data_IF_350779272141
#
_entry.id   IF_350779272141
#
_cell.length_a   1.000
_cell.length_b   1.000
_cell.length_c   1.000
_cell.angle_alpha   90.00
_cell.angle_beta   90.00
_cell.angle_gamma   90.00
#
_symmetry.space_group_name_H-M   'P 1'
#
loop_
_entity.id
_entity.type
_entity.pdbx_description
1 polymer ?
#
# COMPACT_ATOMS: atom_id res chain seq x y z
N UNK A 1 -11.41 15.51 14.34
CA UNK A 1 -11.21 14.37 13.40
C UNK A 1 -9.71 13.98 12.87
N UNK A 2 -8.62 14.32 13.17
CA UNK A 2 -7.32 14.26 12.79
C UNK A 2 -7.23 12.72 12.74
N UNK A 3 -7.65 11.89 13.48
CA UNK A 3 -6.81 10.42 13.51
C UNK A 3 -7.43 9.97 11.95
N UNK A 4 -7.66 9.94 11.05
CA UNK A 4 -8.44 9.22 10.00
C UNK A 4 -6.88 9.67 9.29
N UNK A 5 -6.16 10.67 9.01
CA UNK A 5 -5.43 10.65 8.26
C UNK A 5 -3.96 10.13 8.41
N UNK A 6 -3.61 10.07 9.61
CA UNK A 6 -2.09 9.64 10.00
C UNK A 6 -2.40 8.01 10.23
N UNK A 7 -3.86 7.29 10.16
CA UNK A 7 -4.40 5.79 10.24
C UNK A 7 -3.74 5.30 9.04
N UNK A 8 -4.44 6.44 7.75
CA UNK A 8 -4.39 6.03 6.26
C UNK A 8 -3.00 6.29 5.72
N UNK A 9 -1.65 6.87 6.24
CA UNK A 9 -0.45 7.33 5.98
C UNK A 9 0.28 5.96 6.72
N UNK A 10 0.09 5.22 8.26
CA UNK A 10 0.31 4.24 8.26
C UNK A 10 -0.39 3.05 7.94
N UNK A 11 -1.26 2.87 7.13
CA UNK A 11 -1.76 2.01 6.44
C UNK A 11 -1.12 1.71 5.03
N UNK A 12 -1.01 3.02 4.48
CA UNK A 12 -0.26 2.43 3.01
C UNK A 12 0.92 2.42 3.83
N UNK A 13 1.60 2.95 4.02
CA UNK A 13 3.10 2.40 4.69
C UNK A 13 3.01 1.22 4.81
N UNK A 14 2.70 0.28 6.05
CA UNK A 14 2.18 -0.96 5.71
C UNK A 14 1.92 -1.75 4.69
N UNK A 15 1.26 -1.74 4.05
CA UNK A 15 1.09 -1.73 2.68
C UNK A 15 1.60 -2.24 1.81
N UNK A 16 3.08 -0.88 1.59
CA UNK A 16 4.15 -1.06 0.62
C UNK A 16 5.14 -1.81 1.53
N UNK A 17 5.62 -1.64 2.95
CA UNK A 17 6.04 -2.89 3.26
C UNK A 17 5.63 -4.02 2.92
N UNK A 18 4.77 -4.22 3.19
CA UNK A 18 4.27 -5.79 2.85
C UNK A 18 4.60 -6.05 1.24
N UNK A 19 4.03 -5.51 0.81
CA UNK A 19 3.98 -5.26 -1.16
C UNK A 19 5.58 -5.76 -1.39
N UNK A 20 6.29 -4.66 -0.63
CA UNK A 20 8.01 -5.04 -0.63
C UNK A 20 8.55 -6.84 -0.42
N UNK A 21 7.97 -6.99 0.62
CA UNK A 21 8.23 -8.14 1.45
C UNK A 21 7.68 -9.84 0.19
N UNK A 22 6.80 -8.76 -0.20
CA UNK A 22 6.14 -9.77 -1.36
C UNK A 22 7.42 -10.24 -2.52
N UNK A 23 6.93 -8.81 -2.84
CA UNK A 23 8.02 -8.90 -4.17
C UNK A 23 9.49 -9.71 -3.81
N UNK A 24 10.17 -9.12 -2.88
CA UNK A 24 11.09 -9.70 -2.28
C UNK A 24 11.42 -11.42 -2.33
N UNK A 25 10.12 -12.26 -1.82
CA UNK A 25 9.78 -13.56 -2.53
C UNK A 25 9.65 -14.05 -3.45
N UNK A 26 8.87 -13.20 -4.14
CA UNK A 26 8.71 -13.23 -5.33
C UNK A 26 10.36 -13.79 -6.28
N UNK A 27 10.99 -12.21 -6.09
CA UNK A 27 12.11 -12.48 -6.80
C UNK A 27 13.04 -13.72 -6.29
N UNK A 28 12.93 -14.53 -5.28
CA UNK A 28 13.59 -15.22 -4.90
C UNK A 28 13.16 -16.87 -5.31
N UNK A 29 12.53 -16.71 -5.78
CA UNK A 29 11.36 -17.94 -6.63
C UNK A 29 10.57 -18.53 -5.92
N UNK A 30 10.41 -18.46 -4.40
CA UNK A 30 9.27 -19.21 -3.77
C UNK A 30 8.47 -18.06 -3.39
N UNK A 31 7.17 -18.15 -4.41
CA UNK A 31 6.22 -16.87 -4.56
C UNK A 31 4.89 -18.21 -4.61
N UNK A 32 3.57 -17.95 -4.08
CA UNK A 32 2.51 -18.29 -4.45
C UNK A 32 1.57 -17.21 -4.88
N UNK A 33 0.65 -17.69 -6.40
CA UNK A 33 -0.36 -16.86 -6.80
C UNK A 33 -0.84 -16.02 -5.64
N UNK A 34 -1.06 -16.51 -4.65
CA UNK A 34 -1.49 -15.37 -3.00
C UNK A 34 -0.29 -14.26 -3.36
N UNK A 35 0.77 -14.32 -3.13
CA UNK A 35 1.73 -13.25 -2.94
C UNK A 35 1.94 -12.35 -3.94
N UNK A 36 1.39 -12.83 -5.16
CA UNK A 36 1.60 -11.77 -6.31
C UNK A 36 -0.30 -11.06 -6.08
N UNK A 37 -1.25 -11.94 -5.58
CA UNK A 37 -2.59 -11.13 -5.66
C UNK A 37 -2.78 -10.14 -4.49
N UNK A 38 -2.22 -10.45 -2.97
CA UNK A 38 -1.89 -9.19 -2.10
C UNK A 38 -1.23 -8.17 -2.55
N UNK A 39 0.02 -8.51 -3.63
CA UNK A 39 1.10 -7.21 -3.78
C UNK A 39 0.13 -6.15 -4.84
N UNK A 40 -0.70 -6.89 -5.42
CA UNK A 40 -1.24 -6.19 -6.53
C UNK A 40 -2.34 -5.07 -5.53
N UNK A 41 -3.15 -6.25 -4.90
CA UNK A 41 -4.35 -5.37 -4.11
C UNK A 41 -3.81 -4.23 -3.08
N UNK A 42 -2.14 -4.48 -2.55
CA UNK A 42 -1.75 -3.40 -1.93
C UNK A 42 -1.48 -2.21 -2.78
N UNK A 43 -0.67 -2.37 -3.79
CA UNK A 43 -0.32 -1.47 -4.50
C UNK A 43 -1.96 -0.68 -5.08
N UNK A 44 -2.54 -1.12 -5.54
CA UNK A 44 -4.15 -0.32 -5.79
C UNK A 44 -4.51 0.74 -4.27
N UNK A 45 -4.32 -0.56 -3.67
CA UNK A 45 -4.87 0.41 -1.97
C UNK A 45 -3.69 1.45 -1.80
N UNK A 46 -2.62 1.50 -1.98
CA UNK A 46 -1.78 2.25 -1.78
C UNK A 46 -1.74 3.85 -2.38
N UNK A 47 -1.52 3.22 -3.44
CA UNK A 47 -1.91 4.12 -4.96
C UNK A 47 -3.49 5.11 -4.76
N UNK A 48 -4.74 4.42 -4.32
CA UNK A 48 -5.74 4.82 -4.15
C UNK A 48 -5.59 5.67 -2.57
N UNK A 49 -5.26 5.19 -1.68
CA UNK A 49 -4.88 6.08 -0.71
C UNK A 49 -3.77 7.84 -0.91
N UNK A 50 -3.01 7.70 -1.39
CA UNK A 50 -2.44 8.19 -1.65
C UNK A 50 -2.42 9.45 -2.39
N UNK A 51 -3.42 9.24 -3.80
CA UNK A 51 -4.16 10.08 -4.39
C UNK A 51 -5.15 10.95 -3.82
N UNK A 52 -6.05 10.23 -2.91
CA UNK A 52 -6.70 11.05 -1.62
C UNK A 52 -6.01 12.06 -0.98
N UNK A 53 -5.10 11.48 -0.30
CA UNK A 53 -4.10 12.32 0.12
C UNK A 53 -4.07 13.76 -0.25
N UNK A 54 -3.22 13.15 -1.63
CA UNK A 54 -2.48 14.23 -2.50
C UNK A 54 -3.68 15.40 -2.89
N UNK A 55 -5.15 14.68 -3.29
CA UNK A 55 -6.13 15.57 -3.63
C UNK A 55 -6.71 16.60 -2.37
N UNK A 56 -6.40 16.11 -1.24
CA UNK A 56 -7.23 16.48 0.20
C UNK A 56 -6.22 17.64 0.78
N UNK A 57 -4.74 17.48 0.50
CA UNK A 57 -3.57 18.75 0.15
C UNK A 57 -4.05 19.92 -1.11
N UNK A 58 -4.37 19.48 -2.37
CA UNK A 58 -4.66 20.47 -2.74
C UNK A 58 -6.15 21.41 -2.50
N UNK A 59 -6.97 20.59 -1.76
CA UNK A 59 -8.02 21.43 -2.03
C UNK A 59 -7.85 22.41 -0.36
N UNK A 60 -6.97 22.75 0.18
CA UNK A 60 -6.42 23.57 1.43
C UNK A 60 -5.40 24.91 0.92
#
# INVERSE_FOLDING_TARGET
MRNRRSYRIVVTIACFVFAGMNAYRILQGYYTWIDVFLLIIFLIFGVTYSYILFRQDRES
#
